data_IF_689531280353
#
_entry.id   IF_689531280353
#
_cell.length_a   1.000
_cell.length_b   1.000
_cell.length_c   1.000
_cell.angle_alpha   90.00
_cell.angle_beta   90.00
_cell.angle_gamma   90.00
#
_symmetry.space_group_name_H-M   'P 1'
#
loop_
_entity.id
_entity.type
_entity.pdbx_description
1 polymer ?
#
# COMPACT_ATOMS: atom_id res chain seq x y z
N UNK A 1 -12.67 29.14 -35.13
CA UNK A 1 -12.71 27.88 -34.28
C UNK A 1 -11.73 27.14 -33.18
N UNK A 2 -10.65 28.56 -32.95
CA UNK A 2 -10.32 28.13 -31.44
C UNK A 2 -11.09 28.76 -30.38
N UNK A 3 -12.19 29.23 -30.31
CA UNK A 3 -13.17 29.56 -29.28
C UNK A 3 -13.80 28.56 -29.01
N UNK A 4 -14.34 27.20 -29.73
CA UNK A 4 -15.46 25.98 -29.91
C UNK A 4 -14.50 25.19 -28.90
N UNK A 5 -13.03 24.79 -29.20
CA UNK A 5 -11.95 24.22 -28.25
C UNK A 5 -11.80 23.94 -27.01
N UNK A 6 -11.77 25.50 -26.23
CA UNK A 6 -11.42 26.23 -25.48
C UNK A 6 -12.98 25.81 -24.18
N UNK A 7 -13.59 26.12 -25.17
CA UNK A 7 -15.58 25.74 -24.10
C UNK A 7 -15.44 24.09 -24.23
N UNK A 8 -15.35 23.51 -25.18
CA UNK A 8 -15.40 21.95 -24.91
C UNK A 8 -14.32 21.61 -24.06
N UNK A 9 -13.32 21.66 -23.95
CA UNK A 9 -12.33 21.74 -22.78
C UNK A 9 -12.58 21.88 -21.27
N UNK A 10 -12.82 23.50 -21.17
CA UNK A 10 -13.45 23.87 -20.06
C UNK A 10 -15.04 22.82 -19.53
N UNK A 11 -16.21 22.56 -20.38
CA UNK A 11 -16.77 21.65 -19.72
C UNK A 11 -16.59 20.33 -20.04
N UNK A 12 -15.67 19.62 -20.18
CA UNK A 12 -14.93 18.19 -20.00
C UNK A 12 -14.06 19.09 -18.44
N UNK A 13 -14.22 19.38 -18.00
CA UNK A 13 -13.45 19.68 -17.03
C UNK A 13 -14.48 19.24 -15.53
N UNK A 14 -15.77 19.96 -15.74
CA UNK A 14 -16.54 20.32 -14.72
C UNK A 14 -17.49 19.17 -14.61
N UNK A 15 -17.48 18.02 -14.96
CA UNK A 15 -18.80 17.14 -15.12
C UNK A 15 -17.75 15.82 -14.21
N UNK A 16 -18.25 15.25 -12.81
CA UNK A 16 -18.35 14.20 -12.21
C UNK A 16 -18.78 13.17 -13.26
N UNK A 17 -17.27 12.64 -14.10
CA UNK A 17 -17.92 11.57 -14.99
C UNK A 17 -17.06 10.46 -14.57
N UNK A 18 -16.78 9.20 -14.22
CA UNK A 18 -16.19 7.94 -13.96
C UNK A 18 -15.46 7.89 -15.26
N UNK A 19 -13.97 7.47 -15.30
CA UNK A 19 -13.52 7.27 -16.49
C UNK A 19 -14.06 5.92 -17.23
N UNK A 20 -14.38 4.89 -15.97
CA UNK A 20 -14.60 4.22 -16.40
C UNK A 20 -15.98 3.96 -17.64
N UNK A 21 -16.69 4.66 -17.72
CA UNK A 21 -17.74 5.40 -18.52
C UNK A 21 -17.15 5.51 -19.86
N UNK A 22 -16.15 6.09 -19.69
CA UNK A 22 -15.59 6.03 -21.39
C UNK A 22 -14.58 5.39 -21.75
N UNK A 23 -14.53 4.99 -20.78
CA UNK A 23 -13.18 3.20 -21.07
C UNK A 23 -14.09 2.37 -21.96
N UNK A 24 -15.35 1.73 -21.26
CA UNK A 24 -16.23 0.98 -21.55
C UNK A 24 -16.78 1.07 -22.88
N UNK A 25 -16.68 2.60 -23.92
CA UNK A 25 -16.99 2.95 -24.78
C UNK A 25 -16.51 2.31 -25.93
N UNK A 26 -15.02 1.91 -25.84
CA UNK A 26 -14.20 1.58 -27.22
C UNK A 26 -13.43 0.18 -26.47
N UNK A 27 -14.03 -0.99 -25.79
CA UNK A 27 -13.46 -1.79 -25.00
C UNK A 27 -13.17 -2.91 -25.90
N UNK A 28 -12.23 -3.79 -25.82
CA UNK A 28 -12.19 -4.50 -27.03
C UNK A 28 -11.66 -5.88 -26.03
N UNK A 29 -12.04 -6.81 -26.57
CA UNK A 29 -11.58 -8.28 -25.97
C UNK A 29 -9.94 -8.44 -25.70
N UNK A 30 -9.21 -8.24 -26.24
CA UNK A 30 -8.01 -7.94 -26.05
C UNK A 30 -7.38 -7.32 -25.06
N UNK A 31 -8.08 -5.60 -24.87
CA UNK A 31 -8.04 -5.17 -23.55
C UNK A 31 -8.59 -5.86 -22.62
N UNK A 32 -10.07 -6.23 -22.37
CA UNK A 32 -10.52 -6.91 -21.35
C UNK A 32 -9.10 -7.91 -20.62
N UNK A 33 -8.49 -8.93 -21.36
CA UNK A 33 -7.50 -9.87 -20.94
C UNK A 33 -6.06 -9.26 -20.87
N UNK A 34 -6.00 -8.28 -21.02
CA UNK A 34 -4.75 -7.14 -20.51
C UNK A 34 -5.42 -6.89 -19.53
N UNK A 35 -6.05 -5.81 -19.34
CA UNK A 35 -6.38 -5.58 -18.05
C UNK A 35 -6.78 -6.70 -17.02
N UNK A 36 -7.21 -8.09 -17.03
CA UNK A 36 -7.57 -9.10 -16.45
C UNK A 36 -6.60 -9.51 -15.86
N UNK A 37 -5.01 -9.53 -16.34
CA UNK A 37 -3.79 -9.94 -16.26
C UNK A 37 -3.46 -9.21 -15.29
N UNK A 38 -3.16 -7.95 -15.79
CA UNK A 38 -3.05 -6.95 -14.81
C UNK A 38 -3.74 -6.39 -13.56
N UNK A 39 -4.58 -6.81 -13.21
CA UNK A 39 -5.42 -6.85 -12.25
C UNK A 39 -5.01 -7.88 -11.27
N UNK A 40 -4.76 -9.13 -12.01
CA UNK A 40 -4.41 -10.35 -11.24
C UNK A 40 -3.01 -10.12 -10.17
N UNK A 41 -2.01 -9.96 -11.03
CA UNK A 41 -0.70 -9.62 -10.89
C UNK A 41 -0.61 -8.24 -9.66
N UNK A 42 -1.49 -7.46 -9.90
CA UNK A 42 -1.19 -6.19 -8.74
C UNK A 42 -2.12 -7.12 -7.98
N UNK A 43 -3.37 -7.69 -7.57
CA UNK A 43 -3.97 -8.05 -6.72
C UNK A 43 -3.29 -9.18 -6.07
N UNK A 44 -2.48 -9.87 -5.90
CA UNK A 44 -1.46 -10.97 -5.67
C UNK A 44 -0.33 -9.58 -4.90
N UNK A 45 -0.09 -8.80 -5.69
CA UNK A 45 0.96 -7.90 -4.96
C UNK A 45 0.93 -7.45 -3.55
N UNK A 46 -1.45 -6.40 -3.87
CA UNK A 46 -1.59 -5.51 -2.97
C UNK A 46 -1.84 -6.70 -1.59
N UNK A 47 -2.44 -7.93 -1.83
CA UNK A 47 -2.36 -8.50 -0.59
C UNK A 47 -1.63 -8.60 0.42
N UNK A 48 0.06 -8.99 0.52
CA UNK A 48 1.09 -8.90 1.27
C UNK A 48 0.49 -7.15 1.74
N UNK A 49 0.84 -6.43 1.09
CA UNK A 49 1.01 -5.15 1.54
C UNK A 49 -0.04 -4.65 2.39
N UNK A 50 -1.73 -5.10 1.86
CA UNK A 50 -2.40 -4.71 2.69
C UNK A 50 -2.24 -5.22 4.18
N UNK A 51 -1.80 -6.15 4.17
CA UNK A 51 -1.61 -7.21 5.52
C UNK A 51 -1.09 -6.29 6.21
N UNK A 52 0.12 -6.19 6.15
CA UNK A 52 1.51 -5.39 6.02
C UNK A 52 1.34 -3.64 7.19
N UNK A 53 0.46 -3.42 6.26
CA UNK A 53 0.11 -1.94 6.61
C UNK A 53 -1.33 -1.95 7.55
N UNK A 54 -1.72 -3.17 7.52
CA UNK A 54 -3.01 -2.99 8.42
C UNK A 54 -2.77 -3.68 9.94
N UNK A 55 -1.17 -4.39 10.13
CA UNK A 55 -0.54 -4.48 10.94
C UNK A 55 -0.14 -3.46 11.79
N UNK A 56 1.08 -2.77 10.61
CA UNK A 56 1.75 -1.48 10.89
C UNK A 56 0.53 -0.46 11.62
N UNK A 57 -0.16 -0.18 11.02
CA UNK A 57 -1.58 0.75 11.56
C UNK A 57 -2.24 0.48 12.61
N UNK A 58 -1.99 -0.81 13.43
CA UNK A 58 -2.96 -1.30 14.37
C UNK A 58 -4.13 -2.08 14.34
N UNK A 59 -4.19 -2.38 13.17
CA UNK A 59 -5.78 -3.18 13.42
C UNK A 59 -5.70 -4.25 12.96
N UNK A 60 -6.25 -5.41 13.06
CA UNK A 60 -6.01 -6.92 12.37
C UNK A 60 -6.03 -7.22 10.92
N UNK A 61 -4.64 -7.64 10.32
CA UNK A 61 -4.59 -8.48 9.06
C UNK A 61 -5.91 -8.06 7.88
N UNK A 62 -7.24 -8.92 8.36
CA UNK A 62 -8.17 -9.18 7.57
C UNK A 62 -8.99 -7.99 7.35
N UNK A 63 -8.57 -7.02 8.27
CA UNK A 63 -9.32 -5.39 8.14
C UNK A 63 -8.95 -4.85 7.11
N UNK A 64 -7.47 -4.46 7.05
CA UNK A 64 -6.25 -4.68 5.95
C UNK A 64 -6.90 -5.28 4.38
N UNK A 65 -7.21 -6.63 4.52
CA UNK A 65 -7.48 -7.10 3.32
C UNK A 65 -8.61 -6.49 2.90
N UNK A 66 -10.05 -6.67 3.86
CA UNK A 66 -11.44 -6.31 3.15
C UNK A 66 -11.29 -4.67 2.78
N UNK A 67 -10.82 -3.64 3.60
CA UNK A 67 -10.61 -2.18 3.44
C UNK A 67 -9.64 -2.46 1.53
N UNK A 68 -8.33 -3.06 1.65
CA UNK A 68 -8.18 -3.20 0.38
C UNK A 68 -8.61 -3.84 -0.84
N UNK A 69 -9.89 -4.70 -0.90
CA UNK A 69 -10.53 -4.87 -1.35
C UNK A 69 -11.91 -4.04 -1.58
N UNK A 70 -12.39 -3.87 -0.92
CA UNK A 70 -13.40 -3.11 -0.91
C UNK A 70 -13.27 -1.24 -1.45
N UNK A 71 -12.59 -0.91 -1.06
CA UNK A 71 -11.77 0.55 -1.05
C UNK A 71 -11.03 0.51 -2.70
N UNK A 72 -10.68 -0.28 -2.65
CA UNK A 72 -9.53 -0.53 -4.57
C UNK A 72 -11.40 -0.43 -5.33
N UNK A 73 -11.70 -1.11 -4.81
CA UNK A 73 -12.89 -1.44 -5.84
C UNK A 73 -13.77 0.00 -5.62
N UNK A 74 -14.05 0.86 -5.55
CA UNK A 74 -14.68 1.45 -5.33
C UNK A 74 -14.22 2.31 -6.00
N UNK A 75 -12.77 2.77 -5.99
CA UNK A 75 -11.91 3.93 -6.21
C UNK A 75 -11.72 3.78 -7.92
N UNK A 76 -11.40 2.31 -7.99
CA UNK A 76 -11.65 2.05 -9.54
C UNK A 76 -12.70 2.38 -10.11
N UNK A 77 -13.99 2.17 -9.36
CA UNK A 77 -15.74 1.88 -10.20
C UNK A 77 -15.48 3.89 -10.32
N UNK A 78 -15.13 4.53 -9.59
CA UNK A 78 -15.66 5.74 -9.01
C UNK A 78 -14.64 6.77 -9.67
N UNK A 79 -13.35 6.32 -9.93
CA UNK A 79 -12.00 6.96 -10.42
C UNK A 79 -12.15 8.00 -11.68
N UNK A 80 -11.28 9.25 -11.58
CA UNK A 80 -11.72 10.10 -12.55
C UNK A 80 -9.98 9.47 -13.51
N UNK A 81 -9.18 8.52 -13.50
CA UNK A 81 -7.56 8.16 -13.56
C UNK A 81 -7.98 6.89 -14.54
N UNK A 82 -7.42 6.88 -15.61
CA UNK A 82 -7.27 5.38 -16.63
C UNK A 82 -6.14 4.27 -15.81
N UNK A 83 -5.54 5.14 -14.98
CA UNK A 83 -3.99 4.06 -14.87
C UNK A 83 -3.54 3.88 -13.40
N UNK A 84 -5.05 5.01 -12.41
CA UNK A 84 -4.69 4.86 -10.74
C UNK A 84 -5.50 4.12 -10.11
N UNK A 85 -4.62 3.48 -9.33
CA UNK A 85 -5.67 2.43 -8.36
C UNK A 85 -5.55 2.92 -7.23
N UNK A 86 -6.56 2.69 -6.23
CA UNK A 86 -6.28 3.01 -4.76
C UNK A 86 -5.94 1.95 -4.14
N UNK A 87 -5.28 1.99 -3.29
CA UNK A 87 -4.60 1.30 -2.48
C UNK A 87 -4.27 1.49 -0.89
N UNK A 88 -3.75 0.89 -0.05
CA UNK A 88 -2.69 0.91 1.23
C UNK A 88 -1.75 1.86 0.96
N UNK A 89 -1.82 2.99 1.61
CA UNK A 89 -0.10 4.22 1.56
C UNK A 89 0.27 3.81 2.67
N UNK A 90 2.07 3.68 3.07
CA UNK A 90 2.74 4.18 4.34
C UNK A 90 2.53 5.52 4.83
N UNK A 91 2.31 6.44 3.76
CA UNK A 91 1.96 8.09 4.73
C UNK A 91 1.48 7.88 5.79
N UNK A 92 -0.04 6.92 5.69
CA UNK A 92 -0.72 7.47 6.17
C UNK A 92 -0.66 6.63 7.75
N UNK A 93 0.12 5.51 8.16
CA UNK A 93 0.26 4.57 8.99
C UNK A 93 0.54 5.07 10.03
N UNK A 94 1.12 5.76 10.61
CA UNK A 94 1.84 6.92 11.41
C UNK A 94 0.37 7.69 12.35
N UNK A 95 -0.58 7.99 11.48
CA UNK A 95 -1.40 8.52 11.61
C UNK A 95 -2.56 7.85 12.11
N UNK A 96 -3.07 6.78 11.17
CA UNK A 96 -3.74 5.34 11.52
C UNK A 96 -3.50 4.62 13.24
N UNK A 97 -2.66 4.65 13.29
CA UNK A 97 -2.00 3.74 14.30
C UNK A 97 -1.83 5.17 15.58
N UNK A 98 -1.96 6.46 15.35
CA UNK A 98 -2.18 7.34 16.38
C UNK A 98 -3.62 7.48 17.16
N UNK A 99 -4.12 7.59 16.22
CA UNK A 99 -5.44 7.59 16.43
C UNK A 99 -6.37 6.27 16.96
N UNK A 100 -5.63 5.13 16.13
CA UNK A 100 -6.52 4.00 17.23
C UNK A 100 -5.60 3.78 18.43
N UNK A 101 -4.15 4.00 18.92
CA UNK A 101 -3.84 4.32 20.31
C UNK A 101 -4.89 4.89 21.37
N UNK A 102 -5.38 6.01 20.80
CA UNK A 102 -5.86 7.22 21.67
C UNK A 102 -7.37 7.03 21.80
N UNK A 103 -7.97 6.65 20.03
CA UNK A 103 -9.65 6.46 19.87
C UNK A 103 -10.28 5.38 19.98
N UNK A 104 -9.41 4.39 19.87
CA UNK A 104 -9.39 3.07 19.42
C UNK A 104 -10.20 3.02 18.15
N UNK A 105 -10.62 1.27 17.51
CA UNK A 105 -11.05 1.47 16.24
C UNK A 105 -12.45 2.33 15.97
N UNK A 106 -13.47 2.31 16.89
CA UNK A 106 -14.25 3.42 16.96
C UNK A 106 -13.79 4.85 16.55
N UNK A 107 -13.00 5.22 16.90
CA UNK A 107 -12.36 6.52 17.06
C UNK A 107 -11.90 6.44 15.01
N UNK A 108 -11.16 5.84 14.55
CA UNK A 108 -10.75 5.88 13.12
C UNK A 108 -11.86 5.35 12.51
N UNK A 109 -12.88 5.07 12.83
CA UNK A 109 -13.83 5.25 11.73
C UNK A 109 -14.82 6.46 11.78
N UNK A 110 -14.92 7.11 12.65
CA UNK A 110 -15.47 8.54 13.10
C UNK A 110 -14.55 9.40 12.15
N UNK A 111 -13.02 9.54 12.41
CA UNK A 111 -11.77 10.05 11.58
C UNK A 111 -12.31 9.81 10.69
N UNK A 112 -12.49 8.29 9.68
CA UNK A 112 -12.41 8.39 7.91
C UNK A 112 -13.61 8.80 7.63
N UNK A 113 -14.98 8.57 8.25
CA UNK A 113 -15.76 9.53 7.94
C UNK A 113 -16.28 10.67 7.87
N UNK A 114 -15.65 11.67 9.01
CA UNK A 114 -15.05 12.65 8.89
C UNK A 114 -14.01 13.42 7.32
N UNK A 115 -13.16 12.54 7.44
CA UNK A 115 -12.11 12.68 6.50
C UNK A 115 -13.07 12.30 4.76
N UNK A 116 -13.99 11.95 4.91
CA UNK A 116 -14.81 11.38 3.58
C UNK A 116 -15.88 12.31 3.15
N UNK A 117 -16.51 12.95 3.94
CA UNK A 117 -17.28 14.25 3.92
C UNK A 117 -16.23 15.48 3.44
N UNK A 118 -15.12 15.96 4.22
CA UNK A 118 -14.19 16.63 3.79
C UNK A 118 -13.88 16.99 2.62
N UNK A 119 -13.56 15.44 1.82
CA UNK A 119 -13.38 15.47 0.89
C UNK A 119 -14.18 15.79 -0.50
N UNK A 120 -15.66 15.10 -0.16
CA UNK A 120 -16.54 15.43 -0.74
C UNK A 120 -16.62 16.56 -1.05
N UNK A 121 -16.82 17.55 0.30
CA UNK A 121 -17.01 19.29 0.09
C UNK A 121 -16.15 19.72 -0.43
N UNK A 122 -14.56 19.08 -0.58
CA UNK A 122 -13.54 19.79 -1.07
C UNK A 122 -13.61 19.56 -2.58
N UNK A 123 -14.34 18.65 -2.84
CA UNK A 123 -14.89 18.16 -4.78
C UNK A 123 -15.56 19.35 -5.27
N UNK A 124 -16.74 19.15 -3.83
CA UNK A 124 -17.84 20.12 -4.87
C UNK A 124 -17.31 21.36 -5.24
N UNK A 125 -16.59 22.59 -4.13
CA UNK A 125 -16.03 23.55 -4.07
C UNK A 125 -14.89 23.53 -5.22
N UNK A 126 -14.36 22.34 -5.48
CA UNK A 126 -13.64 22.29 -6.70
C UNK A 126 -12.35 22.41 -6.33
N UNK A 127 -12.31 22.63 -5.18
CA UNK A 127 -10.72 22.84 -4.51
C UNK A 127 -9.68 21.99 -4.84
N UNK A 128 -9.98 21.21 -5.38
CA UNK A 128 -8.79 20.03 -6.25
C UNK A 128 -7.85 20.79 -6.85
N UNK A 129 -8.20 22.30 -7.82
CA UNK A 129 -8.05 23.06 -8.71
C UNK A 129 -6.70 24.05 -8.03
N UNK A 130 -6.40 23.74 -6.44
CA UNK A 130 -5.66 24.75 -5.91
C UNK A 130 -4.27 23.41 -5.65
N UNK A 131 -4.60 22.49 -5.59
CA UNK A 131 -2.98 21.85 -5.71
C UNK A 131 -2.18 22.44 -6.66
N UNK A 132 -2.67 22.96 -7.81
CA UNK A 132 -1.83 23.91 -8.89
C UNK A 132 -0.84 24.48 -8.04
N UNK A 133 -1.33 25.34 -6.89
CA UNK A 133 -0.94 26.27 -6.43
C UNK A 133 0.17 25.86 -5.39
N UNK A 134 0.56 24.81 -5.40
CA UNK A 134 1.47 23.87 -4.16
C UNK A 134 2.70 23.47 -5.38
N UNK A 135 3.75 24.56 -4.67
CA UNK A 135 5.44 24.71 -5.47
C UNK A 135 5.87 23.15 -5.07
N UNK A 136 6.40 22.85 -6.20
CA UNK A 136 6.99 21.65 -6.55
C UNK A 136 7.59 21.11 -5.42
N UNK A 137 8.96 21.94 -4.73
CA UNK A 137 9.55 21.76 -3.75
C UNK A 137 8.69 21.10 -2.36
N UNK A 138 7.89 21.51 -1.92
CA UNK A 138 7.04 20.96 -1.40
C UNK A 138 6.36 19.52 -1.46
N UNK A 139 5.95 19.56 -2.78
CA UNK A 139 6.07 17.87 -3.60
C UNK A 139 7.00 17.15 -3.11
N UNK A 140 8.30 17.21 -3.46
CA UNK A 140 8.94 16.72 -3.21
C UNK A 140 9.43 16.45 -1.69
N UNK A 141 9.30 17.11 -0.80
CA UNK A 141 9.97 17.45 0.42
C UNK A 141 8.99 16.21 1.11
N UNK A 142 7.71 16.74 0.76
CA UNK A 142 6.52 15.49 1.20
C UNK A 142 6.61 13.96 0.91
N UNK A 143 7.17 13.63 -0.15
CA UNK A 143 7.32 12.47 -0.90
C UNK A 143 8.67 11.88 -0.45
N UNK A 144 9.82 12.76 -0.33
CA UNK A 144 11.27 12.40 0.33
C UNK A 144 10.60 11.82 1.75
N UNK A 145 9.87 12.62 2.37
CA UNK A 145 9.62 12.11 4.12
C UNK A 145 9.08 10.58 4.38
N UNK A 146 7.74 10.87 3.33
CA UNK A 146 7.08 9.48 3.14
C UNK A 146 7.95 8.67 3.08
N UNK A 147 8.96 8.58 1.83
CA UNK A 147 10.21 7.48 1.58
C UNK A 147 10.80 6.97 2.86
N UNK A 148 11.38 8.35 3.73
CA UNK A 148 12.17 8.02 4.56
C UNK A 148 11.38 7.57 5.84
N UNK A 149 10.41 7.37 5.92
CA UNK A 149 9.47 7.24 6.97
C UNK A 149 9.04 5.49 6.93
N UNK A 150 8.70 5.13 5.39
CA UNK A 150 8.20 3.86 4.96
C UNK A 150 10.03 2.79 5.17
N UNK A 151 10.89 3.86 4.59
CA UNK A 151 12.11 2.68 5.05
C UNK A 151 12.56 2.94 6.79
N UNK A 152 11.98 3.68 7.27
CA UNK A 152 12.92 3.63 9.00
C UNK A 152 11.57 2.41 9.83
N UNK A 153 10.57 2.22 9.13
CA UNK A 153 9.46 0.58 9.40
C UNK A 153 9.62 0.01 8.93
N UNK A 154 10.91 -0.10 7.53
CA UNK A 154 11.22 -1.64 7.00
C UNK A 154 12.23 -1.93 8.09
N UNK A 155 13.03 -1.38 8.74
CA UNK A 155 14.03 -1.17 9.18
C UNK A 155 13.43 -2.92 10.25
N UNK A 156 12.86 -2.50 11.44
CA UNK A 156 12.82 -3.77 12.22
C UNK A 156 12.27 -4.98 11.47
N UNK A 157 11.27 -5.22 10.12
CA UNK A 157 11.07 -6.52 9.47
C UNK A 157 12.54 -6.83 8.68
N UNK A 158 13.34 -5.91 8.13
CA UNK A 158 14.15 -6.90 7.66
C UNK A 158 14.88 -7.64 8.80
N UNK A 159 15.36 -6.56 9.81
CA UNK A 159 16.75 -6.98 10.70
C UNK A 159 15.90 -8.23 11.81
N UNK A 160 14.59 -8.36 11.54
CA UNK A 160 13.67 -9.44 12.15
C UNK A 160 13.36 -8.97 13.59
N UNK A 161 13.78 -7.78 14.25
CA UNK A 161 13.93 -7.20 15.89
C UNK A 161 12.49 -7.78 16.30
N UNK A 162 12.95 -7.97 17.92
CA UNK A 162 11.70 -8.09 18.23
C UNK A 162 12.02 -7.28 19.52
N UNK A 163 10.84 -6.62 20.36
CA UNK A 163 10.36 -5.33 21.03
C UNK A 163 10.19 -6.36 22.62
N UNK A 164 10.05 -7.00 22.97
CA UNK A 164 9.95 -8.31 24.35
C UNK A 164 8.35 -7.47 24.53
N UNK A 165 7.15 -7.43 23.59
CA UNK A 165 5.91 -5.95 24.31
C UNK A 165 6.78 -5.07 24.43
N UNK A 166 7.40 -4.55 24.48
CA UNK A 166 7.56 -3.04 24.57
C UNK A 166 7.38 -1.84 23.16
N UNK A 167 6.07 -1.36 23.34
CA UNK A 167 5.41 -0.71 22.46
C UNK A 167 6.08 0.59 21.32
N UNK A 168 6.13 0.10 19.81
CA UNK A 168 6.82 0.99 19.18
C UNK A 168 6.42 2.75 18.83
N UNK A 169 7.57 3.68 19.41
CA UNK A 169 6.80 4.51 19.32
C UNK A 169 6.30 5.22 18.33
N UNK A 170 5.22 6.02 17.59
CA UNK A 170 4.66 7.00 16.23
C UNK A 170 5.39 7.59 15.81
N UNK A 171 6.63 7.87 16.64
CA UNK A 171 7.72 9.54 16.04
C UNK A 171 8.65 8.49 15.58
N UNK A 172 9.40 9.50 14.78
CA UNK A 172 10.79 8.87 13.92
C UNK A 172 11.99 8.94 14.76
N UNK A 173 11.95 9.48 15.63
CA UNK A 173 13.45 9.53 16.65
C UNK A 173 12.98 7.94 17.77
N UNK A 174 11.61 8.42 17.88
CA UNK A 174 11.52 7.31 19.04
C UNK A 174 11.89 5.76 18.16
N UNK A 175 10.99 5.73 17.45
CA UNK A 175 11.21 4.41 16.25
C UNK A 175 12.76 4.09 16.51
N UNK A 176 13.86 5.24 15.84
CA UNK A 176 15.15 4.76 15.64
C UNK A 176 15.68 4.18 17.11
N UNK A 177 15.52 4.92 18.36
CA UNK A 177 15.84 4.92 19.43
C UNK A 177 15.39 3.78 20.34
N UNK A 178 14.43 2.98 19.55
CA UNK A 178 13.96 1.45 20.17
C UNK A 178 14.69 0.33 19.37
N UNK A 179 14.99 0.88 18.20
CA UNK A 179 15.84 -0.21 17.43
C UNK A 179 17.26 -0.19 17.47
N UNK A 180 17.69 0.79 18.08
CA UNK A 180 19.19 1.02 18.60
C UNK A 180 19.32 0.24 19.94
N UNK A 181 18.40 0.00 20.82
CA UNK A 181 17.97 -0.50 21.81
C UNK A 181 17.96 -2.14 21.50
N UNK A 182 17.11 -2.68 20.91
CA UNK A 182 17.12 -3.85 20.57
C UNK A 182 17.57 -4.32 19.41
N UNK A 183 18.91 -3.66 19.11
CA UNK A 183 19.30 -4.30 18.05
C UNK A 183 20.51 -5.85 18.20
N UNK A 184 20.36 -5.79 19.48
CA UNK A 184 20.74 -7.58 19.94
C UNK A 184 20.09 -8.50 19.92
N UNK A 185 18.22 -8.03 19.36
CA UNK A 185 17.83 -8.90 19.15
C UNK A 185 17.68 -9.52 17.09
N UNK A 186 18.51 -9.07 16.65
CA UNK A 186 18.64 -9.27 14.86
C UNK A 186 18.61 -11.34 14.79
N UNK A 187 17.23 -11.30 14.09
CA UNK A 187 17.27 -12.35 13.70
C UNK A 187 17.72 -12.31 12.40
N UNK A 188 19.25 -13.16 12.26
CA UNK A 188 19.74 -13.43 10.78
C UNK A 188 19.11 -14.15 10.06
N UNK A 189 18.00 -14.94 9.98
CA UNK A 189 17.14 -15.76 9.31
C UNK A 189 16.20 -14.37 8.49
N UNK A 190 16.06 -13.50 9.18
CA UNK A 190 15.11 -12.60 7.99
C UNK A 190 15.48 -11.93 7.79
N UNK A 191 16.97 -11.22 7.90
CA UNK A 191 18.13 -11.05 7.36
C UNK A 191 18.81 -11.17 6.00
N UNK A 192 18.52 -12.37 5.83
CA UNK A 192 18.90 -13.11 4.84
C UNK A 192 18.02 -12.86 3.84
N UNK A 193 16.51 -13.64 4.56
CA UNK A 193 15.50 -13.86 3.41
C UNK A 193 15.05 -12.40 2.86
N UNK A 194 15.43 -11.14 3.86
CA UNK A 194 15.08 -9.88 3.22
C UNK A 194 16.23 -9.47 2.43
N UNK A 195 17.48 -9.55 2.43
CA UNK A 195 18.44 -9.25 1.37
C UNK A 195 18.03 -10.82 -0.21
N UNK A 196 17.88 -11.97 -0.13
CA UNK A 196 17.52 -12.50 -1.32
C UNK A 196 16.39 -12.21 -1.76
N UNK A 197 15.70 -11.54 -0.60
CA UNK A 197 14.41 -10.89 -1.89
C UNK A 197 14.83 -9.74 -2.75
N UNK A 198 15.31 -8.68 -2.04
CA UNK A 198 15.92 -7.56 -2.87
C UNK A 198 16.37 -7.93 -3.65
N UNK A 199 17.52 -8.79 -3.68
CA UNK A 199 18.41 -9.30 -4.96
C UNK A 199 17.71 -9.87 -5.66
N UNK A 200 16.09 -10.75 -5.63
CA UNK A 200 15.75 -11.02 -6.49
C UNK A 200 14.57 -10.17 -7.82
N UNK A 201 14.49 -8.95 -6.52
CA UNK A 201 13.44 -7.71 -7.00
C UNK A 201 14.73 -6.81 -8.14
N UNK A 202 15.95 -6.99 -7.72
CA UNK A 202 16.79 -6.19 -8.20
C UNK A 202 17.40 -6.52 -9.85
N UNK A 203 17.29 -7.97 -9.95
CA UNK A 203 17.40 -8.89 -10.75
C UNK A 203 16.53 -9.11 -11.76
N UNK A 204 15.27 -9.27 -11.44
CA UNK A 204 14.29 -9.64 -11.89
C UNK A 204 14.13 -8.74 -13.57
N UNK A 205 14.35 -7.55 -13.34
CA UNK A 205 14.09 -6.66 -14.71
C UNK A 205 15.03 -6.90 -15.52
N UNK A 206 16.39 -7.59 -15.53
CA UNK A 206 17.32 -7.96 -16.35
C UNK A 206 16.73 -8.92 -17.03
N UNK A 207 15.85 -10.00 -16.90
CA UNK A 207 15.39 -11.39 -17.47
C UNK A 207 14.26 -11.25 -17.75
N UNK A 208 13.24 -10.38 -17.41
CA UNK A 208 11.91 -10.25 -17.68
C UNK A 208 11.41 -8.99 -17.48
N UNK A 209 10.73 -8.47 -18.53
CA UNK A 209 10.56 -6.62 -18.28
C UNK A 209 8.69 -6.90 -17.78
N UNK A 210 7.92 -8.38 -18.54
CA UNK A 210 6.87 -8.45 -18.25
C UNK A 210 6.40 -8.94 -17.13
N UNK A 211 7.00 -9.60 -16.24
CA UNK A 211 6.58 -9.62 -14.53
C UNK A 211 7.55 -8.81 -13.59
N UNK A 212 6.72 -8.81 -12.28
CA UNK A 212 6.96 -7.88 -11.78
C UNK A 212 7.87 -8.50 -10.58
N UNK A 213 9.23 -8.04 -10.45
CA UNK A 213 10.03 -8.77 -9.50
C UNK A 213 9.84 -9.34 -8.10
N UNK A 214 8.93 -8.23 -7.92
CA UNK A 214 8.04 -8.00 -6.00
C UNK A 214 7.37 -9.37 -6.52
N UNK A 215 6.60 -9.95 -7.70
CA UNK A 215 5.67 -11.05 -7.52
C UNK A 215 6.52 -12.39 -7.81
N UNK A 216 7.91 -12.36 -8.35
CA UNK A 216 9.02 -13.90 -8.15
C UNK A 216 9.21 -13.67 -7.05
N UNK A 217 9.26 -12.54 -6.18
CA UNK A 217 10.42 -12.10 -4.85
C UNK A 217 9.45 -13.00 -4.09
N UNK A 218 8.04 -12.71 -4.04
CA UNK A 218 7.20 -13.10 -2.93
C UNK A 218 7.09 -14.54 -3.22
N UNK A 219 6.78 -15.03 -4.65
CA UNK A 219 6.58 -16.71 -4.90
C UNK A 219 7.74 -17.42 -4.55
N UNK A 220 8.81 -17.12 -4.80
CA UNK A 220 10.21 -17.94 -4.45
C UNK A 220 10.34 -18.03 -3.04
N UNK A 221 10.34 -17.08 -2.32
CA UNK A 221 10.75 -16.67 -0.85
C UNK A 221 9.71 -17.04 -0.30
N UNK A 222 8.51 -17.05 -0.24
CA UNK A 222 7.63 -17.94 0.38
C UNK A 222 7.58 -19.66 0.26
N UNK A 223 7.54 -19.67 -0.60
CA UNK A 223 7.85 -21.53 -1.28
C UNK A 223 9.29 -21.46 -0.46
N UNK A 224 10.44 -21.23 -0.10
CA UNK A 224 11.83 -21.37 0.04
C UNK A 224 11.28 -21.81 1.89
N UNK A 225 10.85 -20.58 2.58
CA UNK A 225 10.39 -20.37 3.79
C UNK A 225 9.11 -21.82 4.49
N UNK A 226 8.46 -21.91 3.75
CA UNK A 226 7.03 -22.46 3.36
C UNK A 226 8.19 -24.21 3.76
N UNK A 227 8.95 -24.47 2.41
CA UNK A 227 9.72 -25.71 2.67
C UNK A 227 11.09 -25.63 3.71
N UNK A 228 11.84 -24.96 4.30
CA UNK A 228 12.39 -25.21 5.28
C UNK A 228 11.45 -25.28 6.90
N UNK A 229 10.11 -24.55 6.68
CA UNK A 229 9.80 -24.77 8.03
C UNK A 229 9.13 -25.93 7.92
N UNK A 230 8.91 -26.45 6.87
CA UNK A 230 8.26 -28.24 6.79
C UNK A 230 9.32 -29.16 6.81
N UNK A 231 10.65 -28.73 6.69
CA UNK A 231 11.68 -29.45 7.05
C UNK A 231 12.38 -29.71 8.29
N UNK A 232 11.69 -28.76 8.96
CA UNK A 232 12.79 -28.04 10.41
C UNK A 232 11.29 -28.55 11.66
N UNK A 233 9.87 -28.90 11.29
CA UNK A 233 8.96 -29.80 12.26
C UNK A 233 8.95 -30.83 11.65
N UNK A 234 9.58 -31.91 12.31
CA UNK A 234 9.05 -33.54 11.89
C UNK A 234 7.62 -33.48 12.47
N UNK A 235 7.26 -33.63 11.18
CA UNK A 235 5.36 -34.09 12.02
C UNK A 235 5.34 -34.71 13.28
N UNK A 236 4.86 -33.67 14.37
CA UNK A 236 4.06 -33.85 15.47
C UNK A 236 2.62 -34.69 15.33
N UNK A 237 2.94 -36.35 15.42
CA UNK A 237 1.22 -36.81 15.33
C UNK A 237 0.76 -36.33 15.87
N UNK A 238 -0.84 -35.76 15.99
CA UNK A 238 -2.19 -35.44 16.45
C UNK A 238 -2.44 -36.34 17.25
N UNK A 239 -2.07 -36.20 18.50
CA UNK A 239 -2.54 -36.91 19.74
C UNK A 239 -4.10 -36.12 19.51
N UNK A 240 -4.83 -37.34 19.32
CA UNK A 240 -6.43 -37.17 19.36
C UNK A 240 -6.53 -38.27 20.85
N UNK A 241 -7.05 -36.97 21.25
CA UNK A 241 -7.50 -37.82 22.72
C UNK A 241 -8.88 -36.59 23.12
#
# INVERSE_FOLDING_TARGET
DRSRGLGDVYKRQFGFRPKLYTALKNYSKELFMADLMAGIIVGIVALPLAIAFGIASGVSPEKGIITAIIAGFIISLMGGSEVQIGGPTGAFIVIIYGIIQQYGESGLIVATLMAGVLLILLGVFKLGAVIKFIPYPIIVGFTSGIAVTIFTTQIADIFGLTFGGEKVPGDFVGKWMIYFRHFDTVNWWNTIVSIVSIFIIAITPRFSKKIPGSLIAIIVVTVAVLSLIHISEPTRPISIS
#
